data_IF_908293504010
#
_entry.id   IF_908293504010
#
_cell.length_a   1.000
_cell.length_b   1.000
_cell.length_c   1.000
_cell.angle_alpha   90.00
_cell.angle_beta   90.00
_cell.angle_gamma   90.00
#
_symmetry.space_group_name_H-M   'P 1'
#
loop_
_entity.id
_entity.type
_entity.pdbx_description
1 polymer ?
#
# COMPACT_ATOMS: atom_id res chain seq x y z
N UNK A 1 -37.83 15.97 -2.16
CA UNK A 1 -37.08 16.76 -1.41
C UNK A 1 -37.14 17.04 0.32
N UNK A 2 -36.11 15.94 0.59
CA UNK A 2 -36.18 15.65 2.09
C UNK A 2 -34.60 16.02 2.44
N UNK A 3 -35.13 16.85 3.51
CA UNK A 3 -33.95 17.63 4.47
C UNK A 3 -33.24 16.57 4.85
N UNK A 4 -31.74 16.52 4.60
CA UNK A 4 -30.89 15.62 5.47
C UNK A 4 -30.59 16.43 6.60
N UNK A 5 -30.94 16.72 7.75
CA UNK A 5 -30.28 17.23 8.97
C UNK A 5 -29.38 15.98 9.80
N UNK A 6 -28.20 16.09 9.86
CA UNK A 6 -27.28 15.74 10.92
C UNK A 6 -27.01 16.62 12.11
N UNK A 7 -27.64 15.86 12.81
CA UNK A 7 -27.61 16.42 14.33
C UNK A 7 -26.50 15.78 14.96
N UNK A 8 -25.14 15.85 15.26
CA UNK A 8 -23.99 15.34 15.80
C UNK A 8 -23.96 15.71 17.56
N UNK A 9 -24.99 14.79 18.13
CA UNK A 9 -25.15 15.53 19.57
C UNK A 9 -23.79 14.16 20.05
N UNK A 10 -23.17 15.14 21.08
CA UNK A 10 -22.03 14.61 21.76
C UNK A 10 -22.23 14.32 23.13
N UNK A 11 -23.26 13.86 23.65
CA UNK A 11 -23.67 13.40 25.17
C UNK A 11 -23.34 13.74 26.46
N UNK A 12 -22.76 14.87 26.24
CA UNK A 12 -22.42 15.43 27.70
C UNK A 12 -23.43 16.95 27.65
N UNK A 13 -24.24 17.37 28.66
CA UNK A 13 -25.14 17.82 29.14
C UNK A 13 -24.17 19.22 28.29
N UNK A 14 -24.88 19.76 27.34
CA UNK A 14 -24.21 21.28 26.67
C UNK A 14 -23.07 21.30 26.47
N UNK A 15 -22.80 21.32 25.22
CA UNK A 15 -22.74 22.00 23.89
C UNK A 15 -23.11 21.44 22.34
N UNK A 16 -24.33 21.86 21.85
CA UNK A 16 -24.44 21.60 20.65
C UNK A 16 -23.75 22.06 19.28
N UNK A 17 -23.61 21.28 18.25
CA UNK A 17 -23.09 22.12 16.70
C UNK A 17 -23.90 21.54 15.96
N UNK A 18 -24.75 22.34 15.63
CA UNK A 18 -25.85 22.34 14.23
C UNK A 18 -24.83 22.96 12.64
N UNK A 19 -25.73 22.14 12.01
CA UNK A 19 -25.66 22.46 10.79
C UNK A 19 -26.55 23.26 10.12
N UNK A 20 -27.51 24.07 10.13
CA UNK A 20 -28.17 24.53 9.56
C UNK A 20 -28.18 25.38 8.12
N UNK A 21 -28.39 24.57 7.09
CA UNK A 21 -28.69 25.47 5.80
C UNK A 21 -27.19 25.71 4.93
N UNK A 22 -25.83 25.04 5.86
CA UNK A 22 -24.63 25.02 5.30
C UNK A 22 -23.41 26.23 6.40
N UNK A 23 -24.34 26.70 7.26
CA UNK A 23 -23.61 27.74 8.04
C UNK A 23 -23.78 27.05 9.61
N UNK A 24 -22.20 26.82 9.96
CA UNK A 24 -22.08 25.86 11.19
C UNK A 24 -21.93 27.21 12.08
N UNK A 25 -23.07 26.40 13.46
CA UNK A 25 -23.56 27.07 14.61
C UNK A 25 -23.42 26.49 15.65
N UNK A 26 -22.14 26.33 16.39
CA UNK A 26 -21.73 26.15 17.60
C UNK A 26 -22.58 26.98 19.21
N UNK A 27 -23.30 26.24 19.42
CA UNK A 27 -24.36 26.68 20.89
C UNK A 27 -23.51 25.95 21.93
N UNK A 28 -23.30 27.12 22.80
CA UNK A 28 -22.64 26.35 24.37
C UNK A 28 -21.20 26.42 24.20
N UNK A 29 -20.13 27.05 23.20
CA UNK A 29 -19.05 26.62 23.33
C UNK A 29 -18.46 27.88 23.29
N UNK A 30 -17.31 28.18 24.21
CA UNK A 30 -16.17 29.26 23.74
C UNK A 30 -15.65 29.71 22.74
N UNK A 31 -15.81 31.24 21.72
CA UNK A 31 -15.20 31.26 21.01
C UNK A 31 -13.90 30.89 20.28
N UNK A 32 -12.89 30.45 21.16
CA UNK A 32 -11.98 29.98 20.63
C UNK A 32 -12.13 28.35 20.30
N UNK A 33 -12.94 27.82 21.35
CA UNK A 33 -13.18 26.57 20.56
C UNK A 33 -14.00 25.76 19.24
N UNK A 34 -15.30 27.13 19.15
CA UNK A 34 -15.89 27.71 18.04
C UNK A 34 -14.92 27.46 16.64
N UNK A 35 -14.08 28.43 16.96
CA UNK A 35 -13.01 28.74 15.98
C UNK A 35 -12.21 27.76 15.78
N UNK A 36 -11.97 26.83 16.50
CA UNK A 36 -10.79 25.85 16.40
C UNK A 36 -11.44 24.33 15.69
N UNK A 37 -12.81 24.06 15.76
CA UNK A 37 -14.00 23.39 15.51
C UNK A 37 -14.63 23.96 13.92
N UNK A 38 -14.40 24.43 14.06
CA UNK A 38 -14.95 25.26 12.35
C UNK A 38 -13.84 25.12 11.60
N UNK A 39 -12.44 25.34 12.23
CA UNK A 39 -11.14 25.32 11.43
C UNK A 39 -11.24 23.98 10.86
N UNK A 40 -11.93 22.86 11.79
CA UNK A 40 -11.18 21.22 11.67
C UNK A 40 -12.43 20.91 10.50
N UNK A 41 -13.74 21.22 10.64
CA UNK A 41 -15.14 20.75 10.11
C UNK A 41 -15.38 21.23 8.97
N UNK A 42 -14.88 22.66 8.63
CA UNK A 42 -14.85 23.56 7.13
C UNK A 42 -13.82 22.88 6.27
N UNK A 43 -12.90 21.85 6.52
CA UNK A 43 -12.70 20.66 5.71
C UNK A 43 -13.61 20.25 4.96
N UNK A 44 -13.90 20.83 3.74
CA UNK A 44 -15.30 20.03 3.43
C UNK A 44 -14.97 19.16 2.63
N UNK A 45 -15.97 18.69 2.31
CA UNK A 45 -15.85 17.30 1.50
C UNK A 45 -15.05 17.49 -0.41
N UNK A 46 -15.32 19.03 -0.58
CA UNK A 46 -14.47 19.86 -1.40
C UNK A 46 -13.21 20.09 -1.65
N UNK A 47 -12.87 19.64 -0.65
CA UNK A 47 -10.96 20.03 -0.15
C UNK A 47 -10.53 18.78 -0.27
N UNK A 48 -11.56 17.66 0.29
CA UNK A 48 -11.29 16.32 0.35
C UNK A 48 -11.51 15.78 -1.52
N UNK A 49 -11.76 16.09 -2.24
CA UNK A 49 -12.50 15.89 -3.70
C UNK A 49 -11.40 16.40 -4.39
N UNK A 50 -10.16 17.33 -3.94
CA UNK A 50 -9.87 17.98 -4.69
C UNK A 50 -7.93 17.25 -4.18
N UNK A 51 -8.16 17.03 -2.89
CA UNK A 51 -6.88 16.14 -2.53
C UNK A 51 -7.01 15.15 -3.73
N UNK A 52 -8.20 14.26 -3.79
CA UNK A 52 -8.52 12.75 -4.49
C UNK A 52 -7.91 13.10 -6.09
N UNK A 53 -8.08 14.14 -6.35
CA UNK A 53 -7.56 14.58 -7.63
C UNK A 53 -5.90 14.86 -8.18
N UNK A 54 -5.78 14.97 -7.08
CA UNK A 54 -3.99 15.47 -6.91
C UNK A 54 -3.24 14.66 -6.37
N UNK A 55 -4.10 13.80 -5.56
CA UNK A 55 -3.10 12.13 -4.64
C UNK A 55 -2.92 11.45 -6.18
N UNK A 56 -3.23 11.09 -7.38
CA UNK A 56 -2.51 10.21 -8.37
C UNK A 56 -1.06 10.59 -8.12
N UNK A 57 -1.42 12.14 -8.47
CA UNK A 57 0.21 12.79 -9.17
C UNK A 57 1.37 12.61 -8.38
N UNK A 58 1.57 12.73 -6.88
CA UNK A 58 2.18 12.68 -5.88
C UNK A 58 2.53 11.42 -5.53
N UNK A 59 1.38 10.23 -5.60
CA UNK A 59 1.60 8.95 -5.44
C UNK A 59 2.74 8.60 -6.60
N UNK A 60 2.10 8.73 -7.86
CA UNK A 60 2.95 7.88 -8.91
C UNK A 60 4.17 9.04 -8.74
N UNK A 61 4.91 9.27 -8.31
CA UNK A 61 6.11 9.97 -7.94
C UNK A 61 7.15 9.01 -7.56
N UNK A 62 6.32 8.95 -6.11
CA UNK A 62 7.17 7.98 -5.29
C UNK A 62 6.99 6.45 -5.42
N UNK A 63 6.03 6.28 -6.02
CA UNK A 63 6.21 4.78 -6.42
C UNK A 63 7.14 3.99 -7.45
N UNK A 64 7.47 4.90 -8.37
CA UNK A 64 8.37 4.44 -8.98
C UNK A 64 9.67 4.47 -8.15
N UNK A 65 10.38 4.81 -7.64
CA UNK A 65 11.73 4.69 -5.89
C UNK A 65 11.28 4.01 -5.17
N UNK A 66 9.49 3.78 -4.57
CA UNK A 66 9.54 2.46 -3.82
C UNK A 66 9.79 1.39 -4.65
N UNK A 67 9.49 1.06 -5.97
CA UNK A 67 9.61 -0.18 -6.43
C UNK A 67 11.12 -0.59 -6.53
N UNK A 68 11.87 0.86 -6.81
CA UNK A 68 13.15 0.42 -7.16
C UNK A 68 14.01 -0.21 -5.60
N UNK A 69 13.47 0.65 -4.67
CA UNK A 69 14.37 0.12 -3.13
C UNK A 69 13.30 -1.25 -2.73
N UNK A 70 12.22 -1.90 -3.47
CA UNK A 70 12.01 -3.15 -2.81
C UNK A 70 13.35 -4.29 -3.71
N UNK A 71 13.05 -3.57 -5.48
CA UNK A 71 13.83 -4.59 -6.23
C UNK A 71 15.71 -5.19 -5.20
N UNK A 72 16.58 -3.70 -5.05
CA UNK A 72 17.19 -3.40 -4.39
C UNK A 72 17.46 -4.24 -3.21
N UNK A 73 16.24 -4.61 -2.18
CA UNK A 73 16.34 -5.21 -0.66
C UNK A 73 16.01 -6.76 -1.35
N UNK A 74 15.13 -6.70 -1.92
CA UNK A 74 14.70 -8.68 -2.89
C UNK A 74 16.37 -9.13 -3.40
N UNK A 75 17.17 -8.47 -4.01
CA UNK A 75 18.32 -8.78 -4.69
C UNK A 75 19.04 -8.98 -3.34
N UNK A 76 19.43 -8.60 -2.08
CA UNK A 76 19.87 -8.55 -1.48
C UNK A 76 19.67 -9.51 -0.30
N UNK A 77 18.06 -9.69 0.05
CA UNK A 77 17.42 -10.81 0.72
C UNK A 77 18.36 -12.17 -0.25
N UNK A 78 18.24 -11.82 -1.65
CA UNK A 78 18.73 -13.30 -2.05
C UNK A 78 20.41 -13.66 -2.08
N UNK A 79 20.64 -12.62 -2.15
CA UNK A 79 22.41 -12.91 -1.78
C UNK A 79 22.65 -13.51 -0.62
N UNK A 80 22.13 -12.43 0.62
CA UNK A 80 22.11 -13.33 1.79
C UNK A 80 22.04 -14.40 2.23
N UNK A 81 20.96 -15.21 1.37
CA UNK A 81 20.35 -16.59 1.44
C UNK A 81 21.05 -17.71 0.71
N UNK A 82 21.05 -16.97 -0.43
CA UNK A 82 21.83 -17.21 -1.37
C UNK A 82 23.64 -17.35 -1.71
N UNK A 83 24.42 -16.76 -0.93
CA UNK A 83 25.32 -16.53 -0.77
C UNK A 83 26.52 -17.54 -0.85
N UNK A 84 26.24 -18.47 -0.95
CA UNK A 84 27.23 -20.04 -0.91
C UNK A 84 27.46 -20.43 -2.41
N UNK A 85 26.46 -19.78 -3.49
CA UNK A 85 25.87 -20.14 -5.20
C UNK A 85 27.08 -19.11 -5.34
N UNK A 86 27.92 -18.26 -4.96
CA UNK A 86 28.39 -17.37 -5.88
C UNK A 86 28.42 -16.56 -6.92
N UNK A 87 26.93 -16.54 -7.25
CA UNK A 87 26.01 -15.68 -7.80
C UNK A 87 26.70 -13.94 -7.99
N UNK A 88 26.72 -13.21 -9.12
CA UNK A 88 27.12 -12.12 -9.04
C UNK A 88 25.86 -11.04 -8.70
N UNK A 89 26.26 -10.29 -8.15
CA UNK A 89 24.99 -9.26 -7.47
C UNK A 89 23.96 -9.02 -8.64
N UNK A 90 24.42 -8.70 -9.89
CA UNK A 90 24.06 -8.24 -11.35
C UNK A 90 22.79 -9.29 -11.57
N UNK A 91 23.52 -10.55 -11.54
CA UNK A 91 22.61 -11.83 -11.39
C UNK A 91 20.89 -11.73 -10.58
N UNK A 92 21.28 -11.64 -9.29
CA UNK A 92 20.09 -11.77 -8.03
C UNK A 92 19.38 -10.27 -8.83
N UNK A 93 20.45 -8.88 -9.30
CA UNK A 93 19.23 -7.72 -9.62
C UNK A 93 18.30 -7.81 -10.69
N UNK A 94 18.64 -8.76 -11.67
CA UNK A 94 18.00 -8.68 -13.04
C UNK A 94 16.81 -9.97 -12.27
N UNK A 95 17.40 -11.08 -11.49
CA UNK A 95 16.47 -12.02 -10.81
C UNK A 95 15.18 -11.11 -9.97
N UNK A 96 15.45 -10.00 -9.24
CA UNK A 96 14.35 -9.51 -8.96
C UNK A 96 13.14 -8.14 -9.56
N UNK A 97 13.84 -7.84 -10.99
CA UNK A 97 13.42 -7.28 -11.89
C UNK A 97 11.96 -8.21 -12.36
N UNK A 98 13.06 -9.55 -12.53
CA UNK A 98 11.72 -10.41 -13.13
C UNK A 98 10.96 -11.01 -12.64
N UNK A 99 11.06 -10.98 -10.88
CA UNK A 99 10.21 -11.88 -10.29
C UNK A 99 9.02 -10.60 -9.90
N UNK A 100 9.23 -9.24 -10.11
CA UNK A 100 8.83 -8.24 -9.18
C UNK A 100 7.55 -8.11 -10.49
N UNK A 101 8.24 -7.73 -11.84
CA UNK A 101 7.15 -7.61 -12.89
C UNK A 101 6.75 -8.62 -13.42
N UNK A 102 6.76 -10.05 -12.77
CA UNK A 102 5.76 -10.92 -13.32
C UNK A 102 4.83 -10.79 -11.73
N UNK A 103 5.31 -9.88 -11.17
CA UNK A 103 4.24 -10.26 -9.60
C UNK A 103 3.42 -8.95 -10.39
N UNK A 104 3.57 -7.69 -10.43
CA UNK A 104 3.16 -6.28 -10.85
C UNK A 104 2.03 -7.15 -11.97
N UNK A 105 2.47 -7.67 -13.12
CA UNK A 105 1.68 -8.22 -14.14
C UNK A 105 0.34 -9.25 -14.14
N UNK A 106 0.72 -10.14 -12.92
CA UNK A 106 0.09 -11.24 -11.92
C UNK A 106 -1.31 -9.98 -11.25
N UNK A 107 -0.52 -9.24 -10.59
CA UNK A 107 -1.49 -7.70 -9.96
C UNK A 107 -2.77 -6.94 -10.84
N UNK A 108 -2.47 -7.04 -12.32
CA UNK A 108 -2.91 -6.39 -13.47
C UNK A 108 -3.46 -7.63 -14.03
N UNK A 109 -3.65 -8.41 -14.23
CA UNK A 109 -4.23 -9.58 -14.81
C UNK A 109 -5.58 -10.25 -13.82
N UNK A 110 -5.17 -9.53 -12.05
CA UNK A 110 -6.27 -10.07 -11.14
C UNK A 110 -7.31 -8.78 -11.64
N UNK A 111 -6.65 -7.62 -12.18
CA UNK A 111 -8.36 -6.89 -12.59
C UNK A 111 -9.22 -6.65 -13.71
N UNK A 112 -9.10 -8.09 -14.52
CA UNK A 112 -9.40 -8.79 -15.71
C UNK A 112 -10.17 -9.76 -15.38
N UNK A 113 -9.69 -10.75 -14.63
CA UNK A 113 -10.07 -11.89 -14.45
C UNK A 113 -11.68 -12.08 -13.11
N UNK A 114 -12.14 -13.12 -13.74
CA UNK A 114 -13.50 -13.02 -12.52
C UNK A 114 -13.20 -13.77 -11.34
N UNK A 115 -13.80 -13.03 -10.08
CA UNK A 115 -13.06 -13.65 -8.43
C UNK A 115 -12.56 -15.52 -8.64
N UNK A 116 -13.53 -16.10 -9.20
CA UNK A 116 -12.86 -17.78 -9.05
C UNK A 116 -12.00 -17.86 -9.51
N UNK A 117 -11.41 -17.45 -10.82
CA UNK A 117 -9.87 -17.10 -11.34
C UNK A 117 -9.02 -16.93 -10.96
N UNK A 118 -9.12 -15.82 -9.71
CA UNK A 118 -7.91 -15.35 -9.16
C UNK A 118 -6.91 -16.13 -8.62
N UNK A 119 -7.64 -17.67 -7.26
CA UNK A 119 -6.53 -18.29 -7.09
C UNK A 119 -6.22 -18.92 -8.02
N UNK A 120 -6.11 -19.50 -9.26
CA UNK A 120 -5.81 -19.81 -10.34
C UNK A 120 -4.26 -19.02 -10.59
N UNK A 121 -4.61 -17.49 -10.69
CA UNK A 121 -3.73 -16.95 -11.21
C UNK A 121 -2.43 -16.88 -10.05
N UNK A 122 -3.00 -16.56 -8.34
CA UNK A 122 -1.94 -16.96 -7.26
C UNK A 122 -1.41 -18.04 -7.35
N UNK A 123 -1.36 -19.30 -7.47
CA UNK A 123 -0.86 -20.23 -7.76
C UNK A 123 -0.01 -20.24 -8.64
N UNK A 124 -0.58 -20.08 -10.08
CA UNK A 124 0.93 -19.87 -11.00
C UNK A 124 1.49 -18.72 -10.68
N UNK A 125 1.38 -17.92 -10.41
CA UNK A 125 2.73 -16.60 -9.67
C UNK A 125 2.90 -17.82 -8.39
N UNK A 126 2.77 -18.56 -7.62
CA UNK A 126 4.18 -19.60 -6.64
C UNK A 126 4.33 -20.60 -7.40
N UNK A 127 3.86 -21.22 -8.32
CA UNK A 127 4.41 -22.18 -8.83
C UNK A 127 5.79 -21.73 -10.06
N UNK A 128 5.52 -19.96 -10.68
CA UNK A 128 6.28 -19.41 -11.30
C UNK A 128 7.75 -19.39 -10.32
N UNK A 129 7.58 -18.56 -8.81
CA UNK A 129 8.60 -18.24 -8.05
C UNK A 129 8.98 -19.56 -7.44
N UNK A 130 8.55 -20.79 -8.03
CA UNK A 130 9.39 -21.98 -6.90
C UNK A 130 10.43 -22.67 -8.01
N UNK A 131 9.53 -22.61 -9.20
CA UNK A 131 10.38 -22.93 -10.41
C UNK A 131 11.43 -22.03 -10.73
N UNK A 132 11.07 -20.69 -10.83
CA UNK A 132 12.73 -19.96 -11.00
C UNK A 132 13.52 -19.56 -9.84
N UNK A 133 13.42 -19.98 -8.11
CA UNK A 133 14.38 -20.30 -7.62
C UNK A 133 15.04 -21.65 -7.62
N UNK A 134 13.77 -22.53 -7.95
CA UNK A 134 14.68 -24.14 -8.08
C UNK A 134 15.36 -24.10 -9.25
N UNK A 135 15.29 -23.52 -10.71
CA UNK A 135 16.35 -23.27 -11.91
C UNK A 135 17.42 -22.54 -11.74
N UNK A 136 17.57 -21.60 -11.42
CA UNK A 136 18.41 -20.19 -10.63
C UNK A 136 19.81 -20.83 -9.83
N UNK A 137 18.87 -21.34 -8.98
CA UNK A 137 19.54 -21.13 -7.85
C UNK A 137 20.03 -22.84 -7.25
N UNK A 138 19.64 -23.86 -8.31
CA UNK A 138 20.18 -25.10 -8.68
C UNK A 138 19.83 -26.09 -7.48
N UNK A 139 19.10 -25.61 -6.15
CA UNK A 139 19.20 -26.31 -4.61
C UNK A 139 18.35 -27.23 -4.43
N UNK A 140 18.34 -28.19 -3.57
CA UNK A 140 17.34 -29.20 -3.61
C UNK A 140 15.96 -28.85 -2.99
N UNK A 141 15.29 -29.59 -4.04
CA UNK A 141 13.65 -29.45 -3.27
C UNK A 141 12.78 -29.35 -2.49
N UNK A 142 13.73 -29.92 -1.26
CA UNK A 142 13.22 -29.48 0.26
C UNK A 142 14.52 -28.31 0.71
N UNK A 143 15.32 -27.78 0.56
CA UNK A 143 16.20 -26.41 1.15
C UNK A 143 15.87 -25.44 0.18
N UNK A 144 15.27 -25.90 -1.28
CA UNK A 144 14.54 -24.74 -2.03
C UNK A 144 13.41 -24.37 -1.58
N UNK A 145 12.21 -25.07 -1.05
CA UNK A 145 11.27 -24.56 -0.72
C UNK A 145 11.46 -23.81 0.57
N UNK A 146 12.07 -24.42 1.58
CA UNK A 146 12.65 -23.62 2.47
C UNK A 146 12.99 -22.28 2.34
N UNK A 147 14.05 -22.08 2.03
CA UNK A 147 14.66 -20.64 1.52
C UNK A 147 13.89 -20.14 0.74
N UNK A 148 13.08 -20.29 -0.35
CA UNK A 148 11.92 -19.62 -0.81
C UNK A 148 10.94 -19.19 0.00
N UNK A 149 10.89 -20.04 0.84
CA UNK A 149 9.19 -19.70 1.45
C UNK A 149 9.98 -18.54 2.85
N UNK A 150 11.20 -18.63 3.35
CA UNK A 150 11.40 -17.54 4.17
C UNK A 150 11.85 -15.92 3.20
N UNK A 151 12.42 -16.25 2.39
CA UNK A 151 12.78 -14.91 1.18
C UNK A 151 11.37 -14.39 0.75
N UNK A 152 10.55 -15.21 0.63
CA UNK A 152 9.09 -14.75 0.54
C UNK A 152 8.11 -13.97 1.38
N UNK A 153 8.34 -14.66 2.72
CA UNK A 153 7.88 -13.98 4.09
C UNK A 153 8.53 -12.68 3.97
N UNK A 154 10.04 -12.67 3.85
CA UNK A 154 10.92 -11.41 4.27
C UNK A 154 10.56 -10.20 3.20
N UNK A 155 10.29 -11.05 1.87
CA UNK A 155 9.86 -10.08 0.36
C UNK A 155 8.51 -9.31 0.73
N UNK A 156 7.48 -9.96 1.44
CA UNK A 156 6.37 -9.68 1.73
C UNK A 156 6.31 -8.21 2.63
N UNK A 157 7.16 -8.80 4.03
CA UNK A 157 7.38 -7.68 5.10
C UNK A 157 8.01 -6.67 4.50
N UNK A 158 9.06 -6.25 3.65
CA UNK A 158 9.72 -5.53 2.83
C UNK A 158 8.52 -4.60 1.93
N UNK A 159 8.00 -5.64 0.81
CA UNK A 159 6.87 -4.98 0.43
C UNK A 159 5.96 -3.96 0.95
N UNK A 160 5.11 -5.06 2.40
CA UNK A 160 4.29 -3.67 3.19
C UNK A 160 4.73 -2.69 4.00
N UNK A 161 6.35 -2.90 4.10
CA UNK A 161 6.65 -1.77 5.52
C UNK A 161 7.31 -0.83 4.58
N UNK A 162 7.74 -0.90 3.17
CA UNK A 162 8.27 0.06 2.33
C UNK A 162 6.75 0.73 1.30
N UNK A 163 5.97 -0.42 1.08
CA UNK A 163 4.67 0.23 0.70
C UNK A 163 3.94 1.66 2.23
N UNK A 164 3.71 1.06 3.04
CA UNK A 164 3.35 2.01 3.90
C UNK A 164 3.88 3.01 4.35
N UNK A 165 5.11 3.25 4.53
CA UNK A 165 6.56 4.38 4.55
C UNK A 165 6.24 4.90 3.13
N UNK A 166 5.77 4.69 1.86
CA UNK A 166 5.48 5.51 1.37
C UNK A 166 4.14 6.25 0.90
N UNK A 167 3.49 5.32 1.36
CA UNK A 167 1.51 5.99 1.72
C UNK A 167 1.75 7.15 2.73
N UNK A 168 2.75 6.52 4.14
CA UNK A 168 2.46 7.82 4.89
C UNK A 168 3.09 9.42 4.69
N UNK A 169 4.42 8.73 4.10
CA UNK A 169 5.53 10.06 3.47
C UNK A 169 4.60 10.93 1.98
N UNK A 170 3.97 10.06 1.53
CA UNK A 170 3.09 10.66 0.50
C UNK A 170 1.66 11.61 1.12
N UNK A 171 1.06 10.50 2.40
CA UNK A 171 0.38 12.19 2.86
C UNK A 171 0.69 13.28 4.04
N UNK A 172 2.16 13.00 4.30
CA UNK A 172 2.49 14.06 4.98
C UNK A 172 3.27 15.38 4.39
N UNK A 173 3.47 15.58 2.67
CA UNK A 173 4.17 16.04 1.70
C UNK A 173 2.91 16.61 0.78
#
# INVERSE_FOLDING_TARGET
MTDNFRIIDFGLESPRVTIIRGEFSCTGFPEWGCARLKKRFDRSDEDLREEMIQLPGHIFKYMAYSLFAMVIAFAALMQLFFRKRKLVYGENLVFAFHMHGVGLLAMLLMQFVPDMAKPAVLVLLLCHYLLSVKRVYQESWPMALLKAALVGVLDLAVIVLVGTATAIFALMV
#
